data_IF_359632730636
#
_entry.id   IF_359632730636
#
_cell.length_a   1.000
_cell.length_b   1.000
_cell.length_c   1.000
_cell.angle_alpha   90.00
_cell.angle_beta   90.00
_cell.angle_gamma   90.00
#
_symmetry.space_group_name_H-M   'P 1'
#
loop_
_entity.id
_entity.type
_entity.pdbx_description
1 polymer ?
#
# COMPACT_ATOMS: atom_id res chain seq x y z
N UNK A 1 10.92 -6.85 16.17
CA UNK A 1 11.39 -6.28 14.57
C UNK A 1 11.33 -4.92 14.74
N UNK A 2 10.45 -4.21 15.09
CA UNK A 2 10.62 -3.05 14.67
C UNK A 2 11.60 -2.19 15.70
N UNK A 3 12.19 -2.31 16.98
CA UNK A 3 13.22 -1.81 17.33
C UNK A 3 14.82 -1.99 16.93
N UNK A 4 14.80 -3.67 15.99
CA UNK A 4 16.06 -3.60 15.16
C UNK A 4 15.66 -2.56 13.99
N UNK A 5 15.25 -2.20 13.25
CA UNK A 5 14.56 -1.57 11.99
C UNK A 5 15.32 -0.31 12.51
N UNK A 6 14.67 0.19 13.30
CA UNK A 6 14.68 1.75 14.04
C UNK A 6 16.08 1.83 14.16
N UNK A 7 17.01 0.94 15.11
CA UNK A 7 18.37 1.36 15.62
C UNK A 7 18.98 0.79 14.16
N UNK A 8 18.74 0.50 12.59
CA UNK A 8 19.41 0.24 11.48
C UNK A 8 19.41 1.80 10.99
N UNK A 9 17.90 2.30 11.15
CA UNK A 9 17.63 3.21 10.75
C UNK A 9 18.30 5.05 11.12
N UNK A 10 18.54 4.46 12.70
CA UNK A 10 19.66 5.76 13.62
C UNK A 10 21.05 5.40 12.87
N UNK A 11 21.76 4.47 12.40
CA UNK A 11 22.97 3.89 12.27
C UNK A 11 23.42 4.24 10.67
N UNK A 12 22.31 4.54 10.22
CA UNK A 12 22.48 5.00 8.78
C UNK A 12 21.97 6.38 8.36
N UNK A 13 22.03 7.05 9.48
CA UNK A 13 21.12 8.57 9.49
C UNK A 13 22.94 9.15 8.78
N UNK A 14 22.80 10.05 7.47
CA UNK A 14 23.80 10.70 6.96
C UNK A 14 24.42 9.65 6.39
N UNK A 15 24.53 8.85 6.22
CA UNK A 15 24.72 8.06 4.67
C UNK A 15 24.80 8.78 3.40
N UNK A 16 26.17 9.36 2.82
CA UNK A 16 25.87 10.10 1.61
C UNK A 16 27.10 9.33 0.50
N UNK A 17 27.51 8.51 0.70
CA UNK A 17 28.34 7.27 -0.47
C UNK A 17 28.17 5.71 -0.08
N UNK A 18 28.10 5.13 -1.03
CA UNK A 18 28.61 3.37 -0.95
C UNK A 18 29.79 3.28 -0.72
N UNK A 19 30.82 4.04 -0.34
CA UNK A 19 32.26 3.74 0.33
C UNK A 19 31.97 4.32 1.67
N UNK A 20 31.44 4.39 2.61
CA UNK A 20 30.99 4.67 3.92
C UNK A 20 31.35 3.10 4.35
N UNK A 21 31.77 3.59 5.47
CA UNK A 21 31.82 1.85 6.47
C UNK A 21 30.47 0.96 7.04
N UNK A 22 29.59 2.58 7.14
CA UNK A 22 28.69 1.56 7.28
C UNK A 22 27.89 1.14 6.02
N UNK A 23 28.01 1.37 4.73
CA UNK A 23 27.65 0.72 3.48
C UNK A 23 28.21 -0.97 3.82
N UNK A 24 28.69 -1.49 4.37
CA UNK A 24 29.39 -2.80 4.43
C UNK A 24 28.38 -3.51 5.58
N UNK A 25 28.11 -3.14 6.77
CA UNK A 25 27.27 -3.05 7.81
C UNK A 25 25.86 -3.13 7.09
N UNK A 26 25.69 -2.35 6.22
CA UNK A 26 24.12 -2.46 5.96
C UNK A 26 24.02 -3.54 4.37
N UNK A 27 24.88 -4.28 3.83
CA UNK A 27 24.66 -5.00 2.65
C UNK A 27 25.52 -6.12 3.14
N UNK A 28 25.96 -5.66 4.28
CA UNK A 28 27.11 -7.83 4.50
C UNK A 28 26.42 -8.08 6.28
N UNK A 29 26.86 -8.56 6.50
CA UNK A 29 26.90 -9.54 8.16
C UNK A 29 25.47 -9.93 8.46
N UNK A 30 24.94 -10.65 7.34
CA UNK A 30 23.67 -10.79 7.55
C UNK A 30 23.16 -12.07 8.82
N UNK A 31 24.22 -13.17 9.13
CA UNK A 31 24.33 -13.41 9.58
C UNK A 31 23.81 -13.71 11.22
N UNK A 32 24.68 -12.44 11.50
CA UNK A 32 24.69 -11.47 12.76
C UNK A 32 23.16 -10.56 12.97
N UNK A 33 22.69 -9.91 11.76
CA UNK A 33 21.79 -9.55 11.75
C UNK A 33 20.18 -10.39 12.24
N UNK A 34 20.56 -11.67 11.37
CA UNK A 34 18.89 -12.42 11.85
C UNK A 34 19.22 -13.46 13.32
N UNK A 35 20.86 -13.29 13.85
CA UNK A 35 20.67 -13.78 15.21
C UNK A 35 20.56 -12.26 16.38
N UNK A 36 20.73 -11.19 15.67
CA UNK A 36 19.73 -10.16 16.64
C UNK A 36 19.00 -9.68 16.39
N UNK A 37 18.45 -10.38 14.98
CA UNK A 37 16.64 -9.89 15.21
C UNK A 37 15.94 -11.07 15.61
N UNK A 38 16.22 -12.25 15.78
CA UNK A 38 15.62 -13.77 16.05
C UNK A 38 16.12 -13.74 18.04
N UNK A 39 16.86 -12.43 18.22
CA UNK A 39 17.25 -12.32 19.71
C UNK A 39 16.39 -11.57 20.60
N UNK A 40 15.75 -10.04 19.75
CA UNK A 40 15.06 -8.74 20.16
C UNK A 40 13.86 -9.65 20.43
N UNK A 41 13.31 -10.92 19.31
CA UNK A 41 12.61 -11.35 19.00
C UNK A 41 11.66 -12.37 20.26
N UNK A 42 12.71 -13.54 20.29
CA UNK A 42 12.72 -14.03 21.71
C UNK A 42 12.98 -13.50 23.26
N UNK A 43 13.69 -12.52 22.96
CA UNK A 43 13.69 -11.25 24.08
C UNK A 43 12.37 -10.65 24.55
N UNK A 44 11.57 -9.90 23.63
CA UNK A 44 10.27 -9.37 23.49
C UNK A 44 8.95 -10.26 24.38
N UNK A 45 9.31 -11.59 24.58
CA UNK A 45 8.72 -12.47 24.46
C UNK A 45 8.24 -12.53 26.10
N UNK A 46 9.41 -11.85 26.77
CA UNK A 46 9.79 -11.67 28.37
C UNK A 46 9.36 -10.60 28.94
N UNK A 47 8.93 -9.84 27.94
CA UNK A 47 7.90 -8.33 28.18
C UNK A 47 6.63 -8.76 29.24
N UNK A 48 6.50 -8.17 30.79
CA UNK A 48 5.40 -8.57 31.50
C UNK A 48 4.20 -7.55 30.95
N UNK A 49 2.76 -8.53 30.84
CA UNK A 49 2.05 -7.64 30.63
C UNK A 49 1.48 -6.24 31.61
N UNK A 50 0.99 -5.32 30.57
CA UNK A 50 0.64 -3.96 31.53
C UNK A 50 1.04 -2.75 30.93
N UNK A 51 1.32 -1.38 31.75
CA UNK A 51 1.54 -0.59 30.65
C UNK A 51 2.10 -0.47 29.27
N UNK A 52 3.13 -1.36 28.89
CA UNK A 52 3.96 -1.27 27.97
C UNK A 52 2.72 -1.65 27.01
N UNK A 53 1.73 -2.35 26.76
CA UNK A 53 0.95 -2.89 25.63
C UNK A 53 0.06 -1.81 25.27
N UNK A 54 -0.35 -0.74 26.14
CA UNK A 54 -1.03 0.02 26.19
C UNK A 54 -0.71 1.10 25.42
N UNK A 55 0.81 1.56 25.42
CA UNK A 55 1.79 2.35 24.51
C UNK A 55 2.24 1.59 23.53
N UNK A 56 2.64 0.63 23.14
CA UNK A 56 2.46 -0.05 22.26
C UNK A 56 1.44 0.16 20.96
N UNK A 57 0.44 -0.31 21.52
CA UNK A 57 -0.79 -0.15 20.97
C UNK A 57 -0.67 1.04 20.04
N UNK A 58 -0.76 2.54 20.76
CA UNK A 58 -0.81 3.89 20.19
C UNK A 58 0.56 3.97 19.33
N UNK A 59 1.55 3.45 19.60
CA UNK A 59 2.52 3.39 18.53
C UNK A 59 2.33 2.45 17.15
N UNK A 60 1.37 1.74 17.97
CA UNK A 60 1.20 0.48 16.37
C UNK A 60 -0.16 1.36 15.73
N UNK A 61 -1.16 2.00 16.12
CA UNK A 61 -1.64 3.15 15.56
C UNK A 61 -1.20 4.32 14.70
N UNK A 62 -0.61 4.70 15.43
CA UNK A 62 0.44 6.06 14.60
C UNK A 62 1.48 5.68 13.62
N UNK A 63 2.03 4.05 13.58
CA UNK A 63 2.72 3.81 12.65
C UNK A 63 2.20 3.07 11.85
N UNK A 64 0.93 2.33 11.68
CA UNK A 64 0.10 2.15 10.59
C UNK A 64 -1.01 3.23 9.66
N UNK A 65 -0.95 4.08 10.18
CA UNK A 65 -1.31 5.38 9.81
C UNK A 65 -0.42 6.08 8.55
N UNK A 66 0.91 6.01 9.34
CA UNK A 66 1.89 6.44 8.22
C UNK A 66 1.92 5.50 7.53
N UNK A 67 2.15 4.56 7.87
CA UNK A 67 2.17 2.66 6.65
C UNK A 67 1.53 2.78 5.96
N UNK A 68 0.12 3.10 5.95
CA UNK A 68 -1.17 3.51 5.01
C UNK A 68 -1.03 4.38 4.15
N UNK A 69 -0.68 5.23 4.46
CA UNK A 69 -0.39 6.43 3.66
C UNK A 69 1.11 6.29 2.78
N UNK A 70 2.21 5.92 2.95
CA UNK A 70 3.26 5.19 2.08
C UNK A 70 2.67 4.38 0.84
N UNK A 71 2.05 3.56 1.68
CA UNK A 71 1.35 2.26 0.86
C UNK A 71 0.77 2.96 -0.36
N UNK A 72 -0.14 3.47 0.12
CA UNK A 72 -1.67 4.15 -0.78
C UNK A 72 -0.36 4.80 -1.59
N UNK A 73 0.88 5.65 -1.84
CA UNK A 73 1.45 6.71 -2.65
C UNK A 73 1.70 5.63 -3.45
N UNK A 74 2.89 4.86 -2.70
CA UNK A 74 3.24 3.40 -4.00
C UNK A 74 2.61 2.70 -4.53
N UNK A 75 1.51 2.09 -4.34
CA UNK A 75 0.46 1.30 -5.53
C UNK A 75 0.11 2.83 -6.22
N UNK A 76 -0.24 4.02 -6.08
CA UNK A 76 -0.73 5.14 -7.02
C UNK A 76 0.62 5.27 -8.29
N UNK A 77 1.50 5.00 -7.70
CA UNK A 77 2.71 5.39 -8.59
C UNK A 77 3.07 3.98 -9.43
N UNK A 78 3.02 2.84 -8.63
CA UNK A 78 2.94 1.50 -9.60
C UNK A 78 2.06 1.45 -10.58
N UNK A 79 0.47 1.72 -10.46
CA UNK A 79 -0.34 1.85 -11.18
C UNK A 79 -0.47 2.77 -12.16
N UNK A 80 0.02 3.92 -12.36
CA UNK A 80 0.45 4.86 -13.18
C UNK A 80 1.55 4.42 -13.74
N UNK A 81 2.77 3.66 -13.64
CA UNK A 81 3.83 2.99 -13.96
C UNK A 81 3.63 1.62 -14.58
N UNK A 82 2.60 1.25 -13.95
CA UNK A 82 1.97 -0.18 -15.17
C UNK A 82 1.41 0.38 -16.20
N UNK A 83 0.16 0.81 -16.31
CA UNK A 83 -0.46 1.45 -17.31
C UNK A 83 0.74 2.21 -18.59
N UNK A 84 1.32 2.98 -17.90
CA UNK A 84 2.18 3.98 -19.08
C UNK A 84 2.68 2.53 -19.83
N UNK A 85 3.91 1.96 -18.89
CA UNK A 85 4.16 0.13 -19.26
C UNK A 85 3.65 -0.66 -20.35
N UNK A 86 2.34 -0.57 -20.35
CA UNK A 86 1.21 -1.25 -21.21
C UNK A 86 0.63 -0.63 -22.10
N UNK A 87 0.28 0.46 -22.13
CA UNK A 87 0.44 1.40 -23.00
C UNK A 87 1.13 1.91 -24.49
N UNK A 88 2.67 1.88 -24.24
CA UNK A 88 3.96 2.02 -24.29
C UNK A 88 3.91 0.63 -25.67
N UNK A 89 3.74 -0.65 -24.87
CA UNK A 89 3.82 -1.99 -25.45
C UNK A 89 2.36 -1.99 -26.74
N UNK A 90 1.06 -1.08 -26.33
CA UNK A 90 0.16 -1.34 -27.14
C UNK A 90 0.28 -0.77 -28.36
N UNK A 91 1.02 0.78 -28.32
CA UNK A 91 1.29 2.03 -29.71
C UNK A 91 2.32 0.92 -30.27
N UNK A 92 3.66 0.52 -29.88
CA UNK A 92 4.70 0.27 -30.55
C UNK A 92 5.00 -1.45 -30.23
N UNK A 93 4.05 -1.98 -30.44
CA UNK A 93 3.63 -3.10 -30.37
C UNK A 93 2.58 -4.37 -30.88
N UNK A 94 1.94 -5.36 -30.04
CA UNK A 94 0.58 -5.99 -31.07
C UNK A 94 -0.35 -5.05 -30.31
N UNK A 95 -0.93 -3.73 -30.94
CA UNK A 95 -1.93 -2.98 -30.30
C UNK A 95 -2.98 -3.70 -29.82
N UNK A 96 -3.49 -4.92 -31.11
CA UNK A 96 -4.82 -5.35 -30.66
C UNK A 96 -4.84 -6.44 -29.41
N UNK A 97 -3.79 -7.18 -28.81
CA UNK A 97 -3.42 -7.90 -27.63
C UNK A 97 -3.22 -7.12 -26.24
N UNK A 98 -2.27 -6.12 -26.54
CA UNK A 98 -2.32 -5.46 -25.43
C UNK A 98 -3.22 -4.08 -24.83
N UNK A 99 -3.90 -3.71 -25.86
CA UNK A 99 -5.33 -3.49 -25.80
C UNK A 99 -6.47 -3.99 -25.26
N UNK A 100 -6.69 -4.98 -25.92
CA UNK A 100 -7.46 -6.15 -25.28
C UNK A 100 -7.03 -6.82 -23.52
N UNK A 101 -5.50 -6.62 -23.40
CA UNK A 101 -5.24 -6.99 -22.11
C UNK A 101 -5.37 -5.61 -20.88
N UNK A 102 -5.05 -4.72 -21.51
CA UNK A 102 -5.68 -3.23 -21.45
C UNK A 102 -7.22 -3.36 -20.44
N UNK A 103 -8.08 -3.30 -21.35
CA UNK A 103 -9.56 -3.82 -21.34
C UNK A 103 -9.98 -4.72 -20.35
N UNK A 104 -9.31 -5.53 -20.44
CA UNK A 104 -9.52 -7.31 -19.30
C UNK A 104 -9.65 -6.89 -18.01
N UNK A 105 -8.14 -6.44 -18.02
CA UNK A 105 -7.74 -5.91 -16.54
C UNK A 105 -8.47 -5.16 -15.63
N UNK A 106 -8.85 -3.95 -16.55
CA UNK A 106 -9.58 -2.56 -15.88
C UNK A 106 -11.42 -3.39 -15.52
N UNK A 107 -11.49 -4.17 -16.42
CA UNK A 107 -13.27 -4.81 -16.50
C UNK A 107 -13.02 -5.72 -15.10
N UNK A 108 -12.21 -6.06 -15.00
CA UNK A 108 -12.38 -7.92 -13.88
C UNK A 108 -11.80 -6.58 -12.50
N UNK A 109 -10.88 -5.41 -12.54
CA UNK A 109 -10.88 -4.85 -11.26
C UNK A 109 -12.29 -4.43 -10.97
N UNK A 110 -13.32 -3.67 -11.69
CA UNK A 110 -13.67 -2.79 -11.34
C UNK A 110 -15.12 -4.19 -11.14
N UNK A 111 -15.50 -5.50 -11.86
CA UNK A 111 -15.94 -6.60 -11.50
C UNK A 111 -16.34 -6.93 -9.49
N UNK A 112 -14.42 -7.04 -9.63
CA UNK A 112 -14.00 -7.25 -8.24
C UNK A 112 -14.31 -6.03 -7.53
N UNK A 113 -14.26 -5.25 -7.28
CA UNK A 113 -14.24 -3.75 -6.67
C UNK A 113 -16.10 -3.95 -6.69
N UNK A 114 -16.74 -4.08 -7.26
CA UNK A 114 -18.49 -4.21 -7.72
C UNK A 114 -18.43 -5.43 -6.65
N UNK A 115 -18.30 -6.55 -6.66
CA UNK A 115 -18.46 -7.57 -6.00
C UNK A 115 -18.11 -7.35 -4.49
N UNK A 116 -16.95 -6.68 -3.95
CA UNK A 116 -16.49 -6.73 -2.92
C UNK A 116 -17.43 -5.40 -2.16
N UNK A 117 -18.11 -4.42 -2.63
CA UNK A 117 -19.21 -3.86 -1.68
C UNK A 117 -20.44 -4.52 -1.63
N UNK A 118 -20.79 -5.73 -2.57
CA UNK A 118 -21.81 -6.11 -2.51
C UNK A 118 -22.10 -7.34 -1.62
N UNK A 119 -20.40 -7.87 -1.43
CA UNK A 119 -20.14 -8.66 -0.27
C UNK A 119 -20.07 -7.87 1.07
N UNK A 120 -19.13 -6.72 1.06
CA UNK A 120 -19.80 -5.96 1.99
C UNK A 120 -21.64 -5.49 2.63
N UNK A 121 -22.32 -5.19 1.59
CA UNK A 121 -23.32 -5.33 2.18
C UNK A 121 -23.96 -6.44 3.04
N UNK A 122 -23.93 -7.35 1.91
CA UNK A 122 -24.17 -8.79 2.64
C UNK A 122 -24.15 -8.98 4.01
N UNK A 123 -22.42 -8.96 4.43
CA UNK A 123 -21.93 -9.34 5.77
C UNK A 123 -22.12 -9.21 6.65
N UNK A 124 -21.77 -7.63 6.00
CA UNK A 124 -21.72 -6.22 7.49
C UNK A 124 -22.84 -5.20 7.67
N UNK A 125 -23.97 -5.27 7.11
CA UNK A 125 -25.57 -4.71 7.32
C UNK A 125 -26.78 -5.63 7.47
N UNK A 126 -26.55 -6.81 7.75
CA UNK A 126 -27.32 -7.74 8.08
C UNK A 126 -27.48 -7.58 9.81
N UNK A 127 -27.87 -6.79 10.37
CA UNK A 127 -29.13 -6.32 10.96
C UNK A 127 -29.29 -4.65 10.79
N UNK A 128 -30.75 -4.36 11.25
CA UNK A 128 -31.42 -3.17 10.76
C UNK A 128 -30.65 -1.72 11.70
N UNK A 129 -29.68 -2.74 12.82
CA UNK A 129 -29.39 -1.47 13.71
C UNK A 129 -28.06 -0.93 13.00
N UNK A 130 -27.05 -1.24 12.02
CA UNK A 130 -25.99 -0.93 11.71
C UNK A 130 -26.11 0.10 10.66
N UNK A 131 -26.10 1.40 10.97
CA UNK A 131 -26.42 2.68 10.04
C UNK A 131 -25.31 2.93 9.97
N UNK A 132 -24.16 3.00 10.84
CA UNK A 132 -22.78 3.31 10.76
C UNK A 132 -21.95 2.60 9.50
N UNK A 133 -21.69 1.19 9.30
CA UNK A 133 -21.28 0.18 8.60
C UNK A 133 -21.94 0.75 7.00
N UNK A 134 -23.10 0.74 6.75
CA UNK A 134 -24.36 1.83 5.76
C UNK A 134 -23.65 2.72 5.40
N UNK A 135 -23.58 3.52 5.76
CA UNK A 135 -22.95 5.13 5.88
C UNK A 135 -21.32 4.82 5.25
N UNK A 136 -20.48 4.58 5.70
CA UNK A 136 -19.01 4.20 5.61
C UNK A 136 -19.17 3.51 4.52
N UNK A 137 -19.75 2.66 3.76
CA UNK A 137 -19.85 1.80 2.50
C UNK A 137 -20.34 2.27 1.60
N UNK A 138 -21.45 3.27 1.79
CA UNK A 138 -22.48 4.11 0.69
C UNK A 138 -21.22 5.28 0.68
N UNK A 139 -20.19 5.94 1.30
CA UNK A 139 -19.89 6.93 0.70
C UNK A 139 -18.56 6.55 0.32
N UNK A 140 -17.83 5.21 0.78
CA UNK A 140 -16.84 5.04 -0.59
C UNK A 140 -16.98 4.86 -1.73
N UNK A 141 -18.18 3.92 -1.59
CA UNK A 141 -18.75 3.68 -2.82
C UNK A 141 -18.49 4.94 -3.80
N UNK A 142 -19.62 5.62 -3.14
CA UNK A 142 -19.61 7.40 -4.17
C UNK A 142 -18.12 7.88 -4.60
N UNK A 143 -17.24 8.09 -3.00
CA UNK A 143 -16.16 8.42 -3.61
C UNK A 143 -15.13 7.24 -4.61
N UNK A 144 -15.38 6.29 -4.89
CA UNK A 144 -14.60 5.65 -6.57
C UNK A 144 -15.21 6.06 -7.49
N UNK A 145 -16.93 6.35 -7.53
CA UNK A 145 -17.55 6.89 -9.05
C UNK A 145 -16.83 7.84 -9.31
N UNK A 146 -16.76 8.97 -8.07
CA UNK A 146 -16.27 10.26 -8.21
C UNK A 146 -15.10 10.40 -8.52
N UNK A 147 -13.99 9.65 -8.05
CA UNK A 147 -12.28 9.51 -8.40
C UNK A 147 -12.76 8.70 -10.05
N UNK A 148 -13.22 7.81 -10.02
CA UNK A 148 -13.17 7.09 -11.71
C UNK A 148 -13.75 8.31 -12.29
N UNK A 149 -15.06 8.71 -12.52
CA UNK A 149 -15.43 9.98 -12.90
C UNK A 149 -14.39 10.72 -13.90
N UNK A 150 -13.40 11.28 -12.29
CA UNK A 150 -12.31 12.65 -12.39
C UNK A 150 -11.50 12.25 -13.67
N UNK A 151 -10.88 10.89 -13.41
CA UNK A 151 -9.74 10.54 -14.00
C UNK A 151 -9.93 10.49 -15.92
N UNK A 152 -11.49 10.39 -16.03
CA UNK A 152 -11.65 9.92 -17.64
C UNK A 152 -11.88 11.64 -18.11
N UNK A 153 -11.88 12.79 -17.27
CA UNK A 153 -12.50 13.94 -17.68
C UNK A 153 -11.11 14.56 -18.83
N UNK A 154 -11.48 15.24 -19.66
CA UNK A 154 -10.47 15.74 -20.97
C UNK A 154 -10.00 16.78 -20.26
N UNK A 155 -9.54 17.77 -19.75
CA UNK A 155 -9.07 18.80 -18.78
C UNK A 155 -8.15 17.60 -17.75
N UNK A 156 -8.05 16.01 -17.48
CA UNK A 156 -7.11 15.80 -16.52
C UNK A 156 -6.80 15.04 -17.46
N UNK A 157 -6.87 14.53 -18.67
CA UNK A 157 -6.26 14.10 -20.02
C UNK A 157 -5.36 15.23 -20.81
N UNK A 158 -5.80 16.50 -20.52
CA UNK A 158 -4.84 17.46 -21.34
C UNK A 158 -3.71 17.56 -20.37
N UNK A 159 -3.86 17.49 -18.82
CA UNK A 159 -2.97 17.80 -18.06
C UNK A 159 -2.04 16.24 -17.76
N UNK A 160 -2.62 15.05 -17.98
CA UNK A 160 -1.66 13.50 -17.90
C UNK A 160 -2.58 12.67 -18.96
N UNK A 161 -1.67 13.01 -20.46
CA UNK A 161 -2.57 11.62 -21.13
C UNK A 161 -2.73 10.25 -21.03
N UNK A 162 -1.60 10.01 -19.68
CA UNK A 162 -1.35 8.65 -19.50
C UNK A 162 -2.94 8.70 -18.72
N UNK A 163 -3.61 9.28 -18.12
CA UNK A 163 -4.74 9.26 -17.30
C UNK A 163 -5.85 8.37 -17.93
N UNK A 164 -6.18 7.61 -17.19
CA UNK A 164 -7.73 7.13 -18.43
C UNK A 164 -6.94 5.12 -17.63
#
# INVERSE_FOLDING_TARGET
MACFFFLFSIIMIRVRSSKDPRATIQNGFWFFKFLALVGITVGAFFIPDGTFNTVWYYFGVVGSFMFIIIQLILLVDFAHSWNQSWLEKAENGNTKCWFAALLSFTFIHYALAFAAVVLFYLFYTLPDDCTEHKVFISLNFIFCIIVSVVSILPKVQEAQPSSG
#
